data_IF_115428822871
#
_entry.id   IF_115428822871
#
_cell.length_a   1.000
_cell.length_b   1.000
_cell.length_c   1.000
_cell.angle_alpha   90.00
_cell.angle_beta   90.00
_cell.angle_gamma   90.00
#
_symmetry.space_group_name_H-M   'P 1'
#
loop_
_entity.id
_entity.type
_entity.pdbx_description
1 polymer ?
#
# COMPACT_ATOMS: atom_id res chain seq x y z
N UNK A 1 3.59 2.01 19.07
CA UNK A 1 2.38 1.86 19.13
C UNK A 1 1.46 2.99 19.07
N UNK A 2 1.55 4.53 19.61
CA UNK A 2 0.70 5.54 19.57
C UNK A 2 1.25 6.08 18.03
N UNK A 3 2.53 6.37 18.13
CA UNK A 3 2.64 7.46 16.89
C UNK A 3 2.19 6.37 15.49
N UNK A 4 2.01 5.35 15.52
CA UNK A 4 1.32 4.37 14.16
C UNK A 4 0.55 4.96 13.95
N UNK A 5 -0.44 4.48 15.18
CA UNK A 5 -2.19 4.99 15.09
C UNK A 5 -2.35 6.41 14.47
N UNK A 6 -1.64 7.36 15.52
CA UNK A 6 -1.74 9.08 14.86
C UNK A 6 -1.27 8.58 13.28
N UNK A 7 -0.28 8.30 12.66
CA UNK A 7 0.19 8.35 11.32
C UNK A 7 -1.09 7.93 10.67
N UNK A 8 -1.59 6.58 11.20
CA UNK A 8 -3.12 5.83 10.35
C UNK A 8 -3.64 6.73 10.16
N UNK A 9 -4.28 7.43 11.82
CA UNK A 9 -5.48 8.07 11.83
C UNK A 9 -5.51 9.40 10.55
N UNK A 10 -3.83 10.50 10.49
CA UNK A 10 -4.09 11.43 9.65
C UNK A 10 -3.68 10.92 8.57
N UNK A 11 -3.18 10.23 7.99
CA UNK A 11 -3.20 9.49 6.08
C UNK A 11 -4.87 8.71 6.33
N UNK A 12 -5.93 8.16 7.00
CA UNK A 12 -7.13 8.51 6.88
C UNK A 12 -7.98 9.84 5.97
N UNK A 13 -7.59 10.82 7.03
CA UNK A 13 -8.27 12.12 6.91
C UNK A 13 -7.53 12.60 5.84
N UNK A 14 -6.54 12.89 5.37
CA UNK A 14 -5.97 13.08 4.27
C UNK A 14 -6.40 12.73 2.98
N UNK A 15 -6.65 11.38 2.82
CA UNK A 15 -6.70 10.34 1.84
C UNK A 15 -8.31 10.58 1.44
N UNK A 16 -9.67 10.95 2.47
CA UNK A 16 -10.53 11.56 2.51
C UNK A 16 -10.60 13.03 1.84
N UNK A 17 -9.94 13.79 2.29
CA UNK A 17 -9.95 15.39 1.72
C UNK A 17 -9.27 15.12 0.54
N UNK A 18 -8.64 14.47 0.33
CA UNK A 18 -7.86 14.32 -0.99
C UNK A 18 -9.02 14.08 -2.43
N UNK A 19 -9.80 13.05 -1.63
CA UNK A 19 -10.52 12.46 -2.57
C UNK A 19 -11.90 13.16 -2.95
N UNK A 20 -12.44 14.12 -1.38
CA UNK A 20 -13.10 14.64 -1.96
C UNK A 20 -13.22 16.65 -2.97
N UNK A 21 -11.73 16.90 -2.61
CA UNK A 21 -11.60 17.28 -3.29
C UNK A 21 -10.57 17.44 -4.79
N UNK A 22 -11.05 16.13 -5.30
CA UNK A 22 -10.70 15.63 -6.19
C UNK A 22 -12.06 15.40 -7.20
N UNK A 23 -13.29 15.05 -6.34
CA UNK A 23 -14.49 15.34 -6.85
C UNK A 23 -14.84 16.77 -7.13
N UNK A 24 -14.54 17.56 -6.70
CA UNK A 24 -15.30 18.84 -6.59
C UNK A 24 -13.92 19.24 -7.89
N UNK A 25 -12.59 19.50 -8.03
CA UNK A 25 -12.18 19.72 -9.06
C UNK A 25 -12.66 18.98 -10.50
N UNK A 26 -13.42 17.39 -10.40
CA UNK A 26 -13.84 16.64 -11.41
C UNK A 26 -14.98 17.46 -12.19
N UNK A 27 -15.83 18.31 -10.93
CA UNK A 27 -17.11 18.77 -11.37
C UNK A 27 -17.11 20.12 -11.76
N UNK A 28 -16.01 20.68 -11.32
CA UNK A 28 -15.54 22.29 -11.53
C UNK A 28 -14.67 21.83 -13.45
N UNK A 29 -14.30 21.10 -13.82
CA UNK A 29 -13.57 20.38 -15.14
C UNK A 29 -14.90 20.34 -16.26
N UNK A 30 -15.64 19.46 -15.78
CA UNK A 30 -17.27 19.25 -16.07
C UNK A 30 -17.66 20.55 -16.52
N UNK A 31 -18.24 21.61 -16.03
CA UNK A 31 -18.37 22.69 -15.83
C UNK A 31 -17.56 24.03 -16.44
N UNK A 32 -16.64 24.18 -16.91
CA UNK A 32 -15.31 24.42 -17.75
C UNK A 32 -15.49 23.69 -19.09
N UNK A 33 -16.65 22.47 -19.50
CA UNK A 33 -16.26 22.21 -20.56
C UNK A 33 -15.29 21.01 -21.14
N UNK A 34 -14.70 20.96 -20.22
CA UNK A 34 -13.40 20.08 -20.20
C UNK A 34 -14.03 18.29 -20.39
N UNK A 35 -13.34 17.69 -21.28
CA UNK A 35 -13.42 16.43 -21.49
C UNK A 35 -14.06 15.42 -20.09
N UNK A 36 -14.82 14.80 -19.29
CA UNK A 36 -14.03 14.26 -18.31
C UNK A 36 -13.99 12.46 -18.74
N UNK A 37 -13.31 11.98 -18.93
CA UNK A 37 -13.14 10.44 -18.60
C UNK A 37 -13.38 9.81 -17.48
N UNK A 38 -14.27 8.45 -17.94
CA UNK A 38 -14.82 7.38 -17.08
C UNK A 38 -13.77 6.73 -15.86
N UNK A 39 -12.28 6.97 -16.29
CA UNK A 39 -11.05 6.50 -16.12
C UNK A 39 -10.62 7.52 -14.83
N UNK A 40 -10.74 8.90 -15.17
CA UNK A 40 -10.89 9.68 -14.63
C UNK A 40 -11.80 9.85 -13.12
N UNK A 41 -13.03 9.41 -13.48
CA UNK A 41 -14.12 9.58 -12.42
C UNK A 41 -13.97 8.12 -11.43
N UNK A 42 -13.62 6.96 -11.97
CA UNK A 42 -13.46 5.86 -11.18
C UNK A 42 -12.14 5.14 -10.69
N UNK A 43 -11.58 6.27 -10.64
CA UNK A 43 -9.61 6.35 -10.40
C UNK A 43 -10.10 6.29 -8.74
N UNK A 44 -9.72 4.93 -8.52
CA UNK A 44 -9.65 4.22 -7.00
C UNK A 44 -8.41 4.70 -6.60
N UNK A 45 -8.28 5.33 -5.13
CA UNK A 45 -6.98 5.16 -4.48
C UNK A 45 -7.16 3.97 -3.49
N UNK A 46 -5.43 4.02 -3.41
CA UNK A 46 -5.03 2.62 -2.80
C UNK A 46 -5.29 2.93 -1.58
N UNK A 47 -6.00 1.77 -0.83
CA UNK A 47 -5.84 2.02 0.63
C UNK A 47 -4.70 1.10 1.52
N UNK A 48 -4.12 2.20 1.65
CA UNK A 48 -2.53 2.77 2.52
C UNK A 48 -2.65 1.79 3.34
N UNK A 49 -3.56 1.58 4.42
CA UNK A 49 -4.60 0.88 5.42
C UNK A 49 -3.90 -0.80 5.49
N UNK A 50 -4.10 -1.03 4.06
CA UNK A 50 -3.79 -2.30 3.60
C UNK A 50 -2.01 -2.79 4.09
N UNK A 51 -1.26 -2.00 4.30
CA UNK A 51 -0.04 -2.15 4.58
C UNK A 51 0.09 -2.37 6.33
N UNK A 52 -0.95 -3.18 6.83
CA UNK A 52 -0.67 -3.73 8.19
C UNK A 52 -0.74 -5.49 8.13
N UNK A 53 0.49 -6.02 8.93
CA UNK A 53 0.25 -7.39 10.16
C UNK A 53 -1.48 -7.68 9.65
N UNK A 54 -1.51 -9.04 9.01
CA UNK A 54 -3.25 -9.44 8.84
C UNK A 54 -4.24 -8.91 8.30
N UNK A 55 -3.55 -8.45 7.16
CA UNK A 55 -4.23 -8.09 6.22
C UNK A 55 -3.86 -9.40 4.63
N UNK A 56 -4.87 -9.80 4.03
CA UNK A 56 -4.89 -10.36 2.86
C UNK A 56 -4.03 -9.95 2.01
N UNK A 57 -3.63 -8.58 1.99
CA UNK A 57 -2.14 -8.23 1.38
C UNK A 57 -1.24 -8.56 1.84
N UNK A 58 -1.16 -8.93 3.04
CA UNK A 58 0.45 -8.73 3.25
C UNK A 58 0.66 -10.03 3.56
N UNK A 59 -0.14 -11.29 3.68
CA UNK A 59 -0.34 -12.44 3.48
C UNK A 59 0.16 -12.67 1.82
N UNK A 60 -0.44 -12.06 0.81
CA UNK A 60 -0.13 -11.98 -0.45
C UNK A 60 1.36 -11.82 -0.83
N UNK A 61 1.45 -10.76 -0.23
CA UNK A 61 3.01 -9.58 -0.26
C UNK A 61 3.98 -10.94 0.13
N UNK A 62 4.00 -11.39 1.55
CA UNK A 62 5.10 -12.36 1.71
C UNK A 62 4.94 -13.37 1.40
N UNK A 63 4.34 -14.19 0.52
CA UNK A 63 3.96 -15.24 -0.42
C UNK A 63 4.99 -15.09 -1.99
N UNK A 64 4.28 -13.47 -2.61
CA UNK A 64 5.26 -12.74 -3.67
C UNK A 64 6.50 -12.52 -3.56
N UNK A 65 7.20 -12.60 -2.12
CA UNK A 65 8.36 -12.26 -1.95
C UNK A 65 9.10 -13.46 -1.58
N UNK A 66 8.32 -14.25 -0.76
CA UNK A 66 9.23 -15.07 -0.73
C UNK A 66 9.52 -16.35 -2.20
N UNK A 67 8.43 -16.52 -3.13
CA UNK A 67 8.82 -16.80 -4.14
C UNK A 67 9.79 -16.09 -5.09
N UNK A 68 9.83 -14.61 -5.28
CA UNK A 68 10.31 -13.48 -6.04
C UNK A 68 12.02 -13.66 -5.17
N UNK A 69 12.29 -14.42 -4.09
CA UNK A 69 13.57 -14.25 -3.61
C UNK A 69 14.05 -15.89 -4.26
N UNK A 70 13.21 -17.19 -4.19
CA UNK A 70 13.37 -18.06 -4.20
C UNK A 70 13.72 -18.03 -5.89
N UNK A 71 13.30 -17.34 -6.56
CA UNK A 71 13.27 -17.10 -8.47
C UNK A 71 14.94 -16.96 -8.42
N UNK A 72 15.12 -15.53 -7.25
CA UNK A 72 16.68 -14.70 -7.77
C UNK A 72 17.97 -15.50 -7.43
N UNK A 73 17.65 -16.34 -6.22
CA UNK A 73 18.78 -17.45 -6.12
C UNK A 73 18.98 -18.59 -7.37
N UNK A 74 17.41 -18.83 -8.01
CA UNK A 74 18.04 -19.52 -9.22
C UNK A 74 18.54 -19.13 -10.35
N UNK A 75 17.41 -18.08 -10.73
CA UNK A 75 18.17 -17.43 -11.81
C UNK A 75 19.45 -16.71 -11.95
N UNK A 76 19.41 -15.78 -10.97
CA UNK A 76 21.03 -15.17 -10.92
C UNK A 76 22.11 -15.32 -10.38
N UNK A 77 23.23 -15.45 -10.90
CA UNK A 77 24.19 -16.00 -10.47
C UNK A 77 25.02 -15.10 -9.41
N UNK A 78 24.77 -13.59 -9.42
CA UNK A 78 25.15 -12.46 -8.56
C UNK A 78 24.30 -12.91 -6.91
N UNK A 79 23.41 -13.63 -6.89
CA UNK A 79 22.59 -14.06 -5.71
C UNK A 79 23.02 -15.10 -4.89
N UNK A 80 23.84 -16.42 -5.68
CA UNK A 80 24.36 -17.74 -5.58
C UNK A 80 24.68 -17.42 -4.45
N UNK A 81 25.61 -16.51 -3.52
CA UNK A 81 26.55 -16.46 -2.30
C UNK A 81 25.69 -15.45 -1.25
N UNK A 82 24.73 -14.92 -1.63
CA UNK A 82 24.19 -13.63 -0.43
C UNK A 82 22.96 -14.86 0.26
N UNK A 83 23.42 -14.51 1.24
CA UNK A 83 22.39 -14.89 2.82
C UNK A 83 21.37 -14.15 3.03
N UNK A 84 20.35 -15.03 3.14
CA UNK A 84 19.20 -13.85 2.57
C UNK A 84 18.56 -13.96 4.11
N UNK A 85 18.24 -13.03 4.66
CA UNK A 85 16.94 -13.16 5.77
C UNK A 85 15.56 -12.60 5.23
N UNK A 86 14.70 -13.08 5.39
CA UNK A 86 13.21 -12.39 5.75
C UNK A 86 12.51 -12.63 6.24
N UNK A 87 12.62 -11.47 7.05
CA UNK A 87 11.41 -11.16 8.53
C UNK A 87 10.10 -10.41 8.47
N UNK A 88 9.12 -11.23 7.83
CA UNK A 88 7.95 -10.63 8.35
C UNK A 88 7.19 -10.15 9.58
N UNK A 89 8.00 -10.60 10.27
CA UNK A 89 7.28 -11.22 11.90
C UNK A 89 7.87 -10.48 12.76
N UNK A 90 9.09 -10.06 12.53
CA UNK A 90 9.86 -9.15 13.66
C UNK A 90 8.80 -7.69 13.57
N UNK A 91 7.94 -7.19 12.50
CA UNK A 91 7.08 -6.24 12.48
C UNK A 91 5.51 -5.93 12.94
N UNK A 92 5.51 -7.66 13.14
CA UNK A 92 4.00 -8.36 13.56
C UNK A 92 4.05 -8.21 15.02
N UNK A 93 5.29 -9.01 15.69
CA UNK A 93 4.96 -9.30 17.03
C UNK A 93 4.98 -7.60 18.51
N UNK A 94 5.38 -6.03 17.54
CA UNK A 94 5.02 -5.21 18.63
C UNK A 94 3.71 -4.52 18.58
N UNK A 95 2.72 -5.22 17.89
CA UNK A 95 1.32 -5.26 18.13
C UNK A 95 0.60 -6.05 18.83
N UNK A 96 1.12 -6.85 19.46
CA UNK A 96 0.73 -8.01 20.59
C UNK A 96 0.71 -7.53 22.31
N UNK A 97 1.59 -6.56 22.64
CA UNK A 97 1.93 -6.70 23.72
C UNK A 97 1.48 -5.06 24.24
N UNK A 98 0.06 -4.73 24.67
CA UNK A 98 -0.49 -3.55 25.20
C UNK A 98 -1.13 -2.83 24.17
#
# INVERSE_FOLDING_TARGET
MNQQRSRRFRASQEAKEKEEARQENLVLWEQMGQTVTDEMRNKKSWDSNAITPGTPFMDLLAASLRYWVAKKLNTDPGWKQVRYVFDLFHLLQLTYVF
#
